data_IF_956089111749
#
_entry.id   IF_956089111749
#
_cell.length_a   1.000
_cell.length_b   1.000
_cell.length_c   1.000
_cell.angle_alpha   90.00
_cell.angle_beta   90.00
_cell.angle_gamma   90.00
#
_symmetry.space_group_name_H-M   'P 1'
#
loop_
_entity.id
_entity.type
_entity.pdbx_description
1 polymer ?
#
# COMPACT_ATOMS: atom_id res chain seq x y z
N UNK A 1 6.96 -48.17 -35.22
CA UNK A 1 5.99 -47.03 -34.64
C UNK A 1 6.57 -46.06 -34.75
N UNK A 2 6.08 -45.00 -34.83
CA UNK A 2 6.81 -43.26 -35.21
C UNK A 2 6.82 -42.69 -33.54
N UNK A 3 7.99 -42.07 -33.46
CA UNK A 3 8.36 -40.36 -33.54
C UNK A 3 7.58 -39.75 -32.57
N UNK A 4 7.76 -38.85 -31.49
CA UNK A 4 8.90 -37.99 -32.30
C UNK A 4 9.66 -37.32 -30.79
N UNK A 5 10.64 -37.24 -30.64
CA UNK A 5 11.87 -36.63 -29.76
C UNK A 5 12.04 -35.50 -30.12
N UNK A 6 12.13 -34.48 -29.66
CA UNK A 6 13.14 -33.47 -29.52
C UNK A 6 13.63 -32.29 -30.69
N UNK A 7 13.68 -30.79 -30.20
CA UNK A 7 14.43 -29.87 -30.64
C UNK A 7 13.61 -28.42 -30.78
N UNK A 8 13.85 -27.24 -30.36
CA UNK A 8 14.20 -26.43 -31.01
C UNK A 8 14.85 -25.46 -29.90
N UNK A 9 15.68 -24.21 -29.74
CA UNK A 9 17.03 -24.35 -29.76
C UNK A 9 17.49 -23.09 -29.12
N UNK A 10 19.06 -23.41 -28.52
CA UNK A 10 19.62 -22.65 -28.32
C UNK A 10 20.50 -21.63 -29.48
N UNK A 11 20.39 -19.96 -29.22
CA UNK A 11 21.79 -19.67 -30.21
C UNK A 11 21.29 -17.97 -29.90
N UNK A 12 22.31 -17.51 -28.55
CA UNK A 12 23.93 -16.78 -28.91
C UNK A 12 23.53 -15.79 -30.14
N UNK A 13 23.53 -14.59 -29.59
CA UNK A 13 24.88 -13.28 -29.79
C UNK A 13 25.13 -12.59 -31.36
N UNK A 14 24.56 -11.80 -31.12
CA UNK A 14 25.93 -10.49 -31.81
C UNK A 14 24.34 -9.10 -31.66
N UNK A 15 25.15 -8.03 -31.82
CA UNK A 15 25.43 -6.73 -31.99
C UNK A 15 24.25 -5.86 -32.60
N UNK A 16 24.10 -4.73 -32.55
CA UNK A 16 24.07 -3.73 -33.11
C UNK A 16 23.58 -3.28 -34.25
N UNK A 17 23.20 -2.51 -35.08
CA UNK A 17 24.17 -1.37 -35.37
C UNK A 17 22.79 -0.13 -35.55
N UNK A 18 22.62 0.87 -35.15
CA UNK A 18 21.85 2.01 -35.22
C UNK A 18 21.27 2.16 -36.27
N UNK A 19 20.42 3.07 -36.65
CA UNK A 19 20.16 4.33 -37.57
C UNK A 19 19.88 5.65 -36.70
N UNK A 20 20.53 6.94 -37.77
CA UNK A 20 20.93 7.62 -36.78
C UNK A 20 19.34 9.29 -37.28
N UNK A 21 18.80 9.59 -36.45
CA UNK A 21 17.98 10.33 -36.69
C UNK A 21 17.87 11.49 -35.75
N UNK A 22 18.57 12.54 -35.86
CA UNK A 22 19.07 13.55 -35.51
C UNK A 22 17.32 14.37 -35.05
N UNK A 23 17.28 15.01 -34.01
CA UNK A 23 16.79 16.15 -33.42
C UNK A 23 15.35 16.69 -34.36
N UNK A 24 14.31 16.86 -33.51
CA UNK A 24 13.54 17.99 -33.01
C UNK A 24 13.11 17.65 -31.45
N UNK A 25 13.22 18.63 -30.58
CA UNK A 25 13.05 19.45 -30.20
C UNK A 25 11.69 19.53 -29.76
N UNK A 26 10.87 19.44 -28.52
CA UNK A 26 10.73 20.36 -27.37
C UNK A 26 10.13 19.64 -26.38
N UNK A 27 10.69 20.20 -25.34
CA UNK A 27 10.05 21.03 -23.94
C UNK A 27 8.99 19.46 -23.43
N UNK A 28 9.96 19.67 -22.36
CA UNK A 28 9.57 19.06 -20.61
C UNK A 28 8.49 19.45 -20.64
N UNK A 29 7.70 19.05 -19.83
CA UNK A 29 6.83 19.20 -18.66
C UNK A 29 7.54 19.26 -17.28
N UNK A 30 8.45 20.23 -17.16
CA UNK A 30 8.61 20.32 -15.34
C UNK A 30 7.35 21.11 -15.38
N UNK A 31 6.26 20.48 -14.72
CA UNK A 31 4.98 21.13 -13.97
C UNK A 31 3.95 19.93 -13.07
N UNK A 32 3.95 19.47 -12.51
CA UNK A 32 3.82 19.93 -10.81
C UNK A 32 4.85 19.34 -9.67
N UNK A 33 5.76 19.64 -9.48
CA UNK A 33 6.13 18.90 -7.93
C UNK A 33 4.95 19.65 -6.67
N UNK A 34 4.45 20.11 -6.40
CA UNK A 34 3.83 20.75 -5.88
C UNK A 34 2.66 20.17 -5.06
N UNK A 35 1.79 19.37 -5.98
CA UNK A 35 1.06 18.42 -5.31
C UNK A 35 1.43 17.19 -4.93
N UNK A 36 2.19 16.39 -5.41
CA UNK A 36 2.76 15.17 -4.94
C UNK A 36 3.45 15.00 -3.25
N UNK A 37 4.46 16.20 -3.53
CA UNK A 37 4.80 16.33 -1.39
C UNK A 37 4.03 16.33 -0.84
N UNK A 38 2.96 17.45 -1.09
CA UNK A 38 2.01 17.77 0.46
C UNK A 38 0.67 16.36 0.40
N UNK A 39 0.60 15.86 -1.04
CA UNK A 39 -0.35 14.77 -1.37
C UNK A 39 0.20 13.69 -0.34
N UNK A 40 1.89 13.49 -0.35
CA UNK A 40 2.71 12.47 0.63
C UNK A 40 2.60 12.76 1.88
N UNK A 41 2.95 14.21 2.09
CA UNK A 41 2.62 14.25 3.67
C UNK A 41 1.12 13.87 4.05
N UNK A 42 0.36 14.14 3.65
CA UNK A 42 -1.29 14.12 4.29
C UNK A 42 -1.87 12.97 3.96
N UNK A 43 -0.76 11.78 3.21
CA UNK A 43 -1.42 10.29 3.06
C UNK A 43 -0.45 9.78 4.48
N UNK A 44 1.42 10.63 4.76
CA UNK A 44 1.46 10.07 5.50
C UNK A 44 1.13 9.98 7.09
N UNK A 45 0.28 11.18 7.32
CA UNK A 45 -0.18 11.84 8.56
C UNK A 45 -1.63 11.40 8.46
N UNK A 46 -2.38 11.18 8.04
CA UNK A 46 -3.53 9.37 7.51
C UNK A 46 -2.98 8.50 7.57
N UNK A 47 -1.88 7.17 7.50
CA UNK A 47 -1.54 6.58 7.90
C UNK A 47 -0.96 6.57 9.24
N UNK A 48 -0.28 7.08 9.50
CA UNK A 48 0.13 8.17 11.48
C UNK A 48 -1.31 7.82 12.05
N UNK A 49 -2.21 8.21 11.66
CA UNK A 49 -3.31 8.25 12.49
C UNK A 49 -4.19 7.17 12.65
N UNK A 50 -4.21 6.37 11.65
CA UNK A 50 -4.85 5.16 11.66
C UNK A 50 -4.09 4.21 12.47
N UNK A 51 -2.65 3.90 11.83
CA UNK A 51 -1.40 3.52 12.98
C UNK A 51 -1.91 3.20 14.84
N UNK A 52 -1.95 5.12 15.09
CA UNK A 52 -2.09 5.57 16.31
C UNK A 52 -3.34 5.22 16.94
N UNK A 53 -4.58 5.05 16.60
CA UNK A 53 -6.07 4.66 16.40
C UNK A 53 -6.01 3.44 17.05
N UNK A 54 -5.63 2.14 15.89
CA UNK A 54 -4.84 1.24 16.66
C UNK A 54 -4.57 0.65 17.54
N UNK A 55 -3.43 1.60 18.62
CA UNK A 55 -2.96 1.32 19.47
C UNK A 55 -1.45 1.03 19.06
N UNK A 56 -0.96 1.35 17.77
CA UNK A 56 0.28 1.05 17.70
C UNK A 56 0.77 -0.24 17.19
N UNK A 57 -0.24 -1.30 16.09
CA UNK A 57 0.50 -2.71 16.06
C UNK A 57 1.50 -2.90 15.51
N UNK A 58 2.30 -4.09 15.31
CA UNK A 58 3.98 -4.01 14.34
C UNK A 58 3.35 -4.59 13.12
N UNK A 59 2.34 -3.34 12.83
CA UNK A 59 1.88 -3.20 11.06
C UNK A 59 2.17 -2.60 10.06
N UNK A 60 3.14 -2.69 8.94
CA UNK A 60 2.96 -1.73 8.05
C UNK A 60 1.61 -1.27 6.92
N UNK A 61 1.61 0.08 7.33
CA UNK A 61 0.09 0.30 6.55
C UNK A 61 1.08 1.73 5.60
N UNK A 62 0.19 1.28 4.01
CA UNK A 62 0.87 1.66 3.28
C UNK A 62 0.06 2.23 2.25
N UNK A 63 0.48 2.92 1.33
CA UNK A 63 -0.75 3.78 0.04
C UNK A 63 0.24 3.04 -1.14
N UNK A 64 -0.42 2.66 -1.90
CA UNK A 64 -0.24 2.30 -3.43
C UNK A 64 0.35 3.51 -4.10
N UNK A 65 0.03 4.89 -4.20
CA UNK A 65 1.03 6.16 -4.26
C UNK A 65 2.64 5.83 -3.52
N UNK A 66 3.26 4.43 -2.77
CA UNK A 66 3.95 4.68 -2.36
C UNK A 66 4.71 4.87 -0.89
N UNK A 67 3.72 5.79 -0.40
CA UNK A 67 3.90 6.45 1.02
C UNK A 67 3.65 5.19 2.23
N UNK A 68 4.28 5.16 3.34
CA UNK A 68 4.50 3.62 4.19
C UNK A 68 4.65 4.40 5.86
N UNK A 69 3.97 3.59 6.76
CA UNK A 69 4.37 3.86 7.98
C UNK A 69 4.14 2.50 8.41
N UNK A 70 5.39 2.07 9.30
CA UNK A 70 5.45 0.99 9.85
C UNK A 70 6.22 0.77 11.08
N UNK A 71 6.15 0.02 11.74
CA UNK A 71 6.97 -0.10 13.32
C UNK A 71 8.33 0.02 12.92
N UNK A 72 8.76 1.34 12.95
CA UNK A 72 10.43 1.76 13.06
C UNK A 72 11.64 0.80 12.63
N UNK A 73 12.37 0.18 13.30
CA UNK A 73 13.35 -0.70 12.70
C UNK A 73 13.16 -2.27 12.46
N UNK A 74 11.85 -2.83 12.99
CA UNK A 74 10.93 -4.03 13.50
C UNK A 74 10.41 -4.67 11.76
N UNK A 75 10.54 -5.73 12.05
CA UNK A 75 10.13 -6.24 10.58
C UNK A 75 8.49 -6.69 10.86
N UNK A 76 7.89 -5.91 9.66
CA UNK A 76 6.32 -5.96 10.55
C UNK A 76 5.97 -6.69 10.03
N UNK A 77 4.89 -7.69 10.95
CA UNK A 77 4.31 -8.79 10.88
C UNK A 77 3.35 -8.99 8.94
N UNK A 78 2.89 -7.65 8.71
CA UNK A 78 2.41 -7.45 7.62
C UNK A 78 2.34 -6.66 7.47
N UNK A 79 1.53 -6.31 6.27
CA UNK A 79 1.53 -4.69 5.17
C UNK A 79 0.20 -4.69 4.69
N UNK A 80 -0.64 -3.57 5.39
CA UNK A 80 -1.95 -3.40 4.64
C UNK A 80 -1.54 -2.02 3.43
N UNK A 81 -2.14 -2.34 2.48
CA UNK A 81 -1.53 -1.17 0.76
C UNK A 81 -3.53 -0.97 0.45
N UNK A 82 -3.41 0.78 1.22
CA UNK A 82 -4.54 1.00 0.25
C UNK A 82 -4.39 1.50 -0.85
N UNK A 83 -5.72 1.32 -1.94
CA UNK A 83 -5.52 1.54 -3.05
C UNK A 83 -5.70 3.00 -3.25
N UNK A 84 -6.44 3.62 -2.42
CA UNK A 84 -6.85 5.26 -3.08
C UNK A 84 -6.84 5.93 -1.85
N UNK A 85 -6.81 6.99 -1.24
CA UNK A 85 -7.07 7.82 -0.22
C UNK A 85 -8.38 8.03 0.35
N UNK A 86 -9.37 7.76 -0.37
CA UNK A 86 -11.35 7.49 -0.08
C UNK A 86 -11.20 5.99 1.13
N UNK A 87 -10.67 4.92 0.29
CA UNK A 87 -10.38 3.69 1.01
C UNK A 87 -10.31 3.95 2.33
N UNK A 88 -8.57 4.36 2.65
CA UNK A 88 -7.99 4.78 3.72
C UNK A 88 -9.16 5.52 4.65
N UNK A 89 -9.39 7.30 4.07
CA UNK A 89 -10.62 7.85 4.81
C UNK A 89 -11.81 7.06 5.01
N UNK A 90 -12.12 6.38 4.64
CA UNK A 90 -13.44 5.31 5.11
C UNK A 90 -13.29 4.23 5.78
N UNK A 91 -11.79 3.72 5.96
CA UNK A 91 -11.22 3.04 7.02
C UNK A 91 -10.95 3.39 8.27
N UNK A 92 -10.82 4.60 8.17
CA UNK A 92 -10.98 5.28 9.60
C UNK A 92 -12.40 6.08 10.51
N UNK A 93 -13.08 5.83 9.37
CA UNK A 93 -14.42 6.65 9.71
C UNK A 93 -14.71 5.06 10.70
N UNK A 94 -14.50 3.79 10.03
CA UNK A 94 -14.75 2.65 10.67
C UNK A 94 -14.17 1.67 10.76
N UNK A 95 -13.05 1.54 11.42
CA UNK A 95 -11.84 0.49 10.95
C UNK A 95 -12.40 -1.33 11.37
N UNK A 96 -13.66 -1.24 11.96
CA UNK A 96 -13.79 -2.31 12.01
C UNK A 96 -15.09 -3.26 10.67
N UNK A 97 -15.75 -2.23 10.57
CA UNK A 97 -16.78 -2.39 9.65
C UNK A 97 -16.51 -2.19 8.37
N UNK A 98 -15.31 -1.18 8.00
CA UNK A 98 -15.25 -0.76 6.61
C UNK A 98 -13.94 -1.01 5.97
N UNK A 99 -13.31 -1.99 7.10
CA UNK A 99 -11.72 -2.27 6.40
C UNK A 99 -12.60 -3.82 5.52
N UNK A 100 -13.47 -4.22 6.16
CA UNK A 100 -13.65 -5.61 5.92
C UNK A 100 -14.39 -5.43 4.23
N UNK A 101 -15.32 -4.66 4.26
CA UNK A 101 -15.88 -3.96 2.86
C UNK A 101 -14.66 -4.07 1.77
N UNK A 102 -13.52 -2.78 2.11
CA UNK A 102 -12.35 -2.19 1.40
C UNK A 102 -11.67 -3.24 1.02
N UNK A 103 -11.54 -4.27 1.83
CA UNK A 103 -10.63 -5.94 1.52
C UNK A 103 -11.28 -6.47 0.78
N UNK A 104 -12.57 -6.77 1.03
CA UNK A 104 -13.37 -7.36 -0.03
C UNK A 104 -13.29 -6.98 -1.95
N UNK A 105 -13.43 -5.84 -1.55
CA UNK A 105 -13.81 -4.78 -2.32
C UNK A 105 -12.04 -4.46 -3.50
N UNK A 106 -11.20 -5.18 -2.69
CA UNK A 106 -10.11 -4.91 -3.31
C UNK A 106 -9.36 -3.77 -3.42
N UNK A 107 -9.96 -2.88 -2.47
CA UNK A 107 -9.36 -1.34 -1.94
C UNK A 107 -8.19 -1.52 -1.34
N UNK A 108 -8.23 -2.57 -0.51
CA UNK A 108 -7.47 -2.41 0.51
C UNK A 108 -6.41 -4.09 0.02
N UNK A 109 -5.12 -3.98 -0.11
CA UNK A 109 -4.68 -5.48 -0.50
C UNK A 109 -3.58 -5.86 0.94
N UNK A 110 -3.42 -6.96 1.57
CA UNK A 110 -2.56 -7.38 2.74
C UNK A 110 -1.44 -8.11 2.03
N UNK A 111 -0.33 -8.09 2.37
CA UNK A 111 0.87 -8.66 2.28
C UNK A 111 1.04 -9.72 4.18
N UNK A 112 0.86 -10.66 3.40
CA UNK A 112 1.35 -11.32 4.99
C UNK A 112 0.19 -12.28 5.74
N UNK A 113 -0.07 -12.25 6.78
CA UNK A 113 -0.92 -13.54 7.22
C UNK A 113 -1.99 -12.50 7.54
N UNK A 114 -3.06 -12.48 7.41
CA UNK A 114 -4.31 -11.70 7.61
C UNK A 114 -4.68 -11.58 9.10
N UNK A 115 -4.87 -13.26 9.31
CA UNK A 115 -5.56 -13.91 10.55
C UNK A 115 -4.43 -13.17 11.82
N UNK A 116 -3.12 -13.35 11.35
CA UNK A 116 -2.30 -13.08 12.48
C UNK A 116 -2.17 -11.75 12.50
N UNK A 117 -2.51 -10.69 11.46
CA UNK A 117 -2.63 -9.24 11.43
C UNK A 117 -3.89 -8.41 11.99
N UNK A 118 -5.04 -9.23 11.77
CA UNK A 118 -6.43 -9.08 12.47
C UNK A 118 -5.59 -9.45 14.42
N UNK A 119 -5.32 -10.57 14.53
CA UNK A 119 -5.36 -10.80 16.08
C UNK A 119 -4.57 -9.19 17.04
N UNK A 120 -3.42 -9.21 15.85
CA UNK A 120 -2.13 -8.43 16.38
C UNK A 120 -3.02 -6.74 16.81
N UNK A 121 -3.80 -6.57 15.71
CA UNK A 121 -4.63 -5.33 15.73
C UNK A 121 -5.81 -4.99 16.96
N UNK A 122 -6.33 -6.01 17.18
CA UNK A 122 -7.10 -6.65 17.73
C UNK A 122 -6.65 -6.61 19.32
N UNK A 123 -5.34 -6.96 19.65
CA UNK A 123 -4.80 -7.02 21.28
C UNK A 123 -4.05 -5.88 21.12
N UNK A 124 -3.69 -4.95 20.64
CA UNK A 124 -3.54 -3.28 20.38
C UNK A 124 -4.14 -2.83 21.00
N UNK A 125 -5.59 -2.70 20.25
CA UNK A 125 -6.61 -1.80 20.20
C UNK A 125 -7.33 -2.55 21.80
N UNK A 126 -6.95 -3.39 22.56
CA UNK A 126 -7.81 -4.30 23.75
C UNK A 126 -6.96 -3.30 24.73
N UNK A 127 -5.76 -3.65 24.77
CA UNK A 127 -4.84 -3.02 25.66
C UNK A 127 -5.12 -1.20 25.72
N UNK A 128 -6.04 -0.58 25.00
CA UNK A 128 -5.21 0.99 24.63
C UNK A 128 -7.12 0.99 24.76
N UNK A 129 -8.11 0.22 24.97
CA UNK A 129 -9.89 0.78 25.25
C UNK A 129 -10.25 1.32 23.84
N UNK A 130 -9.47 0.78 22.63
CA UNK A 130 -9.41 1.29 21.43
C UNK A 130 -11.19 0.79 20.79
N UNK A 131 -12.07 0.20 21.31
CA UNK A 131 -13.24 0.14 20.13
C UNK A 131 -14.29 1.09 21.17
N UNK A 132 -14.16 1.48 22.45
CA UNK A 132 -15.09 2.38 22.71
C UNK A 132 -14.47 3.74 22.51
N UNK A 133 -13.44 4.28 22.61
CA UNK A 133 -12.69 5.31 21.91
C UNK A 133 -13.27 5.73 20.65
N UNK A 134 -12.40 5.11 19.74
CA UNK A 134 -13.05 5.35 18.41
C UNK A 134 -14.74 5.32 17.81
N UNK A 135 -15.65 4.82 18.39
CA UNK A 135 -16.63 5.11 18.20
C UNK A 135 -17.13 6.35 18.96
N UNK A 136 -16.62 6.52 20.09
CA UNK A 136 -16.63 8.02 20.37
C UNK A 136 -16.06 9.23 19.89
N UNK A 137 -14.82 8.61 19.30
CA UNK A 137 -14.32 9.94 18.42
C UNK A 137 -15.06 10.16 17.26
N UNK A 138 -15.41 9.34 16.13
CA UNK A 138 -16.07 9.36 15.26
C UNK A 138 -17.80 9.94 15.29
N UNK A 139 -18.36 10.28 16.39
CA UNK A 139 -19.93 10.74 16.57
C UNK A 139 -19.17 12.05 17.02
N UNK A 140 -17.73 12.42 17.65
CA UNK A 140 -17.92 14.17 17.81
C UNK A 140 -16.59 14.74 16.82
N UNK A 141 -17.08 14.39 15.50
CA UNK A 141 -16.32 14.91 14.48
C UNK A 141 -17.79 15.24 13.04
#
# INVERSE_FOLDING_TARGET
MNAREERFAAATERAQPSPPHDEVGSSSPALSDGGALESSSFDYWLLSRLRSSLGDPPVEFAMASGVRVGPGDATPLARVTFASRAALASTLADPWLRFGDAYSDGLVAIDGDLVRLLESVYHSSSSAGGRASLLRRAAEA
#
